data_IF_235293690046
#
_entry.id   IF_235293690046
#
_cell.length_a   1.000
_cell.length_b   1.000
_cell.length_c   1.000
_cell.angle_alpha   90.00
_cell.angle_beta   90.00
_cell.angle_gamma   90.00
#
_symmetry.space_group_name_H-M   'P 1'
#
loop_
_entity.id
_entity.type
_entity.pdbx_description
1 polymer ?
#
# COMPACT_ATOMS: atom_id res chain seq x y z
N UNK A 1 8.90 1.75 -7.33
CA UNK A 1 8.10 1.73 -8.56
C UNK A 1 6.82 2.28 -7.47
N UNK A 2 6.06 2.89 -7.15
CA UNK A 2 4.97 2.71 -5.84
C UNK A 2 2.85 2.76 -6.12
N UNK A 3 2.79 2.41 -7.46
CA UNK A 3 1.46 2.55 -7.50
C UNK A 3 1.72 1.29 -8.93
N UNK A 4 0.55 0.78 -9.03
CA UNK A 4 0.14 -0.01 -10.42
C UNK A 4 -0.58 0.56 -11.46
N UNK A 5 0.59 1.22 -12.30
CA UNK A 5 0.44 1.60 -13.57
C UNK A 5 -0.59 1.11 -14.75
N UNK A 6 -1.04 -0.35 -14.17
CA UNK A 6 -1.95 -1.10 -15.01
C UNK A 6 -2.69 -1.14 -14.88
N UNK A 7 -3.77 -0.19 -13.91
CA UNK A 7 -5.08 -0.08 -13.37
C UNK A 7 -5.26 1.42 -12.76
N UNK A 8 -5.26 2.28 -13.75
CA UNK A 8 -5.74 4.03 -13.63
C UNK A 8 -7.15 4.13 -13.90
N UNK A 9 -7.82 4.71 -12.70
CA UNK A 9 -9.02 5.09 -12.77
C UNK A 9 -9.19 6.62 -12.89
N UNK A 10 -9.95 7.20 -13.79
CA UNK A 10 -10.39 8.70 -13.82
C UNK A 10 -11.93 8.73 -14.06
N UNK A 11 -12.28 9.45 -12.65
CA UNK A 11 -13.91 9.48 -12.72
C UNK A 11 -14.00 10.86 -12.92
N UNK A 12 -14.66 11.28 -13.92
CA UNK A 12 -15.59 12.69 -13.93
C UNK A 12 -17.02 12.46 -13.94
N UNK A 13 -17.45 14.14 -13.91
CA UNK A 13 -18.52 13.96 -13.54
C UNK A 13 -19.15 15.34 -15.07
N UNK A 14 -19.67 13.99 -16.15
CA UNK A 14 -20.25 14.75 -17.20
C UNK A 14 -21.68 14.94 -16.80
N UNK A 15 -22.20 16.48 -17.19
CA UNK A 15 -24.06 16.50 -16.82
C UNK A 15 -24.32 15.90 -15.14
N UNK A 16 -23.87 15.82 -14.05
CA UNK A 16 -23.80 15.56 -13.21
C UNK A 16 -24.05 13.98 -13.31
N UNK A 17 -24.01 13.02 -13.85
CA UNK A 17 -23.47 11.93 -14.00
C UNK A 17 -21.76 11.74 -13.70
N UNK A 18 -21.87 10.65 -12.69
CA UNK A 18 -20.26 10.25 -12.64
C UNK A 18 -20.04 8.94 -13.39
N UNK A 19 -18.74 9.37 -14.29
CA UNK A 19 -18.40 8.53 -15.31
C UNK A 19 -17.00 7.79 -14.86
N UNK A 20 -16.71 6.84 -14.95
CA UNK A 20 -15.06 6.06 -14.58
C UNK A 20 -14.48 5.54 -15.70
N UNK A 21 -13.74 6.20 -16.38
CA UNK A 21 -12.88 6.06 -17.21
C UNK A 21 -11.56 4.72 -17.20
N UNK A 22 -11.38 3.57 -17.07
CA UNK A 22 -10.20 2.71 -16.94
C UNK A 22 -9.24 3.08 -18.06
N UNK A 23 -7.87 3.60 -17.60
CA UNK A 23 -7.01 3.65 -18.36
C UNK A 23 -5.11 2.63 -18.15
N UNK A 24 -4.41 2.15 -18.65
CA UNK A 24 -3.56 1.95 -18.33
C UNK A 24 -2.47 2.72 -19.19
N UNK A 25 -1.37 2.84 -18.05
CA UNK A 25 -0.48 4.17 -19.14
C UNK A 25 0.75 3.57 -19.92
N UNK A 26 0.74 2.05 -19.64
CA UNK A 26 1.73 1.44 -20.40
C UNK A 26 1.42 0.74 -21.81
N UNK A 27 0.24 1.63 -22.25
CA UNK A 27 -0.11 1.37 -23.43
C UNK A 27 -0.07 2.83 -24.33
N UNK A 28 0.56 2.59 -25.29
CA UNK A 28 0.46 3.80 -26.23
C UNK A 28 -1.57 3.99 -26.44
N UNK A 29 -2.15 3.90 -26.47
CA UNK A 29 -3.33 4.22 -26.72
C UNK A 29 -3.52 4.86 -25.67
N UNK A 30 -3.04 4.99 -24.67
CA UNK A 30 -3.47 6.52 -23.44
C UNK A 30 -3.81 7.80 -24.32
N UNK A 31 -2.56 7.80 -25.62
CA UNK A 31 -2.55 9.32 -25.99
C UNK A 31 -4.05 9.51 -27.09
N UNK A 32 -4.84 8.32 -27.04
CA UNK A 32 -5.94 8.25 -27.52
C UNK A 32 -7.76 7.96 -26.47
N UNK A 33 -7.41 8.15 -25.95
CA UNK A 33 -7.97 8.12 -24.44
C UNK A 33 -8.86 9.25 -24.62
N UNK A 34 -9.82 9.59 -24.43
CA UNK A 34 -10.75 10.84 -24.16
C UNK A 34 -10.46 11.16 -22.31
N UNK A 35 -9.56 11.04 -21.85
CA UNK A 35 -9.13 11.04 -20.34
C UNK A 35 -7.50 11.01 -20.13
N UNK A 36 -6.89 11.48 -21.69
CA UNK A 36 -5.30 11.68 -21.98
C UNK A 36 -5.28 13.62 -20.44
N UNK A 37 -6.48 13.92 -21.79
CA UNK A 37 -6.05 15.05 -21.02
C UNK A 37 -7.53 15.39 -19.23
N UNK A 38 -6.90 15.80 -18.78
CA UNK A 38 -7.42 16.01 -17.40
C UNK A 38 -8.48 17.17 -17.76
N UNK A 39 -9.80 16.81 -17.17
CA UNK A 39 -10.84 18.49 -17.11
C UNK A 39 -10.92 18.87 -15.65
N UNK A 40 -11.64 19.81 -15.74
CA UNK A 40 -11.71 20.43 -13.88
C UNK A 40 -12.74 19.28 -12.90
N UNK A 41 -12.43 18.41 -12.14
CA UNK A 41 -13.15 18.06 -11.39
C UNK A 41 -12.65 16.84 -11.60
N UNK A 42 -12.09 16.06 -12.78
CA UNK A 42 -11.37 15.09 -13.03
C UNK A 42 -10.34 14.39 -11.61
N UNK A 43 -11.08 13.11 -10.81
CA UNK A 43 -10.45 12.37 -9.93
C UNK A 43 -10.00 11.14 -10.42
N UNK A 44 -8.31 11.58 -10.30
CA UNK A 44 -7.09 10.32 -10.42
C UNK A 44 -6.96 9.41 -9.61
N UNK A 45 -7.35 8.37 -9.45
CA UNK A 45 -7.48 7.30 -8.78
C UNK A 45 -6.29 6.20 -8.91
N UNK A 46 -5.33 6.00 -8.51
CA UNK A 46 -4.42 4.98 -8.93
C UNK A 46 -4.09 3.83 -8.01
N UNK A 47 -4.71 2.58 -8.27
CA UNK A 47 -4.36 1.77 -7.57
C UNK A 47 -3.07 1.55 -6.82
N UNK A 48 -2.19 1.21 -5.56
CA UNK A 48 -1.16 0.76 -5.15
C UNK A 48 -1.41 -0.23 -5.18
N UNK A 49 0.72 -0.63 -5.51
CA UNK A 49 0.99 -1.96 -5.92
C UNK A 49 0.77 -2.65 -5.06
N UNK A 50 1.29 -4.00 -4.48
CA UNK A 50 1.08 -4.91 -3.61
C UNK A 50 2.28 -4.66 -2.60
N UNK A 51 3.53 -4.26 -3.33
CA UNK A 51 4.78 -3.81 -2.34
C UNK A 51 4.39 -2.95 -0.93
N UNK A 52 3.33 -1.81 -1.92
CA UNK A 52 2.66 -1.13 -0.58
C UNK A 52 1.62 -1.07 0.27
N UNK A 53 0.86 -2.53 -0.30
CA UNK A 53 -0.43 -3.06 0.23
C UNK A 53 0.55 -3.87 1.80
N UNK A 54 1.74 -4.76 1.27
CA UNK A 54 2.44 -5.60 2.66
C UNK A 54 3.22 -4.08 3.37
N UNK A 55 3.53 -3.09 2.69
CA UNK A 55 4.33 -2.40 3.66
C UNK A 55 3.29 -1.93 4.50
N UNK A 56 2.39 -1.54 4.32
CA UNK A 56 1.04 -1.36 5.28
C UNK A 56 0.86 -2.45 6.19
N UNK A 57 1.09 -3.27 5.61
CA UNK A 57 1.39 -4.55 6.90
C UNK A 57 2.22 -4.65 7.13
N UNK A 58 3.79 -4.15 6.97
CA UNK A 58 4.85 -4.39 7.83
C UNK A 58 4.47 -4.02 9.37
N UNK A 59 3.21 -4.48 9.76
CA UNK A 59 2.88 -4.65 11.69
C UNK A 59 2.71 -6.40 11.84
N UNK A 60 3.27 -7.22 10.99
CA UNK A 60 3.16 -8.46 11.12
C UNK A 60 4.43 -9.49 11.29
N UNK A 61 5.46 -8.16 11.97
CA UNK A 61 7.05 -9.56 11.89
C UNK A 61 7.47 -9.02 13.49
N UNK A 62 6.98 -7.93 14.92
CA UNK A 62 7.58 -7.44 15.33
C UNK A 62 7.38 -8.81 16.89
N UNK A 63 6.76 -9.59 16.50
CA UNK A 63 6.63 -10.96 17.09
C UNK A 63 7.42 -12.18 16.84
N UNK A 64 8.51 -11.69 15.94
CA UNK A 64 9.84 -12.59 15.15
C UNK A 64 10.62 -11.63 15.52
N UNK A 65 10.92 -10.26 16.07
CA UNK A 65 12.19 -9.32 17.05
C UNK A 65 12.72 -10.45 17.39
N UNK A 66 14.22 -10.64 17.55
CA UNK A 66 14.83 -11.68 17.89
C UNK A 66 15.50 -10.77 19.77
N UNK A 67 15.08 -9.43 19.48
CA UNK A 67 14.89 -8.62 20.49
C UNK A 67 13.95 -9.37 21.63
N UNK A 68 12.84 -9.26 21.31
CA UNK A 68 11.51 -9.93 22.35
C UNK A 68 12.26 -11.41 22.81
N UNK A 69 12.81 -12.21 22.25
CA UNK A 69 12.86 -13.67 22.40
C UNK A 69 14.32 -13.49 23.67
N UNK A 70 15.27 -12.26 22.88
CA UNK A 70 16.32 -12.50 24.29
C UNK A 70 15.80 -11.49 25.31
N UNK A 71 14.72 -10.69 25.55
CA UNK A 71 14.15 -10.08 26.60
C UNK A 71 13.50 -11.17 27.55
N UNK A 72 13.01 -12.26 27.06
CA UNK A 72 12.30 -12.96 27.82
C UNK A 72 13.03 -14.31 28.47
N UNK A 73 14.43 -14.57 27.50
CA UNK A 73 15.50 -15.30 28.06
C UNK A 73 16.59 -14.59 29.45
N UNK A 74 16.22 -13.49 28.82
CA UNK A 74 17.38 -12.17 29.85
C UNK A 74 16.39 -12.09 31.52
N UNK A 75 15.25 -11.99 31.48
CA UNK A 75 14.40 -12.36 32.25
C UNK A 75 14.25 -13.45 33.22
N UNK A 76 13.88 -14.29 32.24
CA UNK A 76 13.82 -15.62 33.20
C UNK A 76 15.36 -16.59 33.43
N UNK A 77 16.21 -15.70 32.96
CA UNK A 77 17.52 -15.97 33.58
C UNK A 77 18.21 -15.16 34.59
N UNK A 78 17.53 -14.03 34.80
CA UNK A 78 17.46 -12.88 36.53
C UNK A 78 16.48 -13.82 37.21
N UNK A 79 15.84 -14.14 37.23
CA UNK A 79 14.29 -14.79 38.25
C UNK A 79 15.26 -16.24 38.36
N UNK A 80 15.99 -16.90 37.72
CA UNK A 80 16.43 -18.23 37.88
C UNK A 80 17.82 -18.08 38.81
N UNK A 81 18.45 -17.23 38.88
CA UNK A 81 19.73 -16.54 39.46
C UNK A 81 19.18 -16.19 40.57
N UNK A 82 18.03 -15.27 41.20
CA UNK A 82 17.21 -14.96 42.54
C UNK A 82 16.76 -15.93 43.16
N UNK A 83 16.23 -17.22 42.47
CA UNK A 83 15.76 -18.02 43.20
C UNK A 83 16.34 -19.36 43.53
N UNK A 84 17.52 -19.43 43.11
CA UNK A 84 18.87 -20.35 42.98
C UNK A 84 19.95 -20.04 43.84
N UNK A 85 20.01 -18.79 44.45
CA UNK A 85 20.51 -18.37 45.30
C UNK A 85 19.93 -17.98 46.67
#
# INVERSE_FOLDING_TARGET
>A
IYGKRDAIFVIREENGERVTHWVDIRSKDIFTSPVYYLKQNDVVYVQPNKVRAGQSTINENNVKSVSLWISIGSFLTSLGVLLFK
#
